data_IF_412589158892
#
_entry.id   IF_412589158892
#
_cell.length_a   1.000
_cell.length_b   1.000
_cell.length_c   1.000
_cell.angle_alpha   90.00
_cell.angle_beta   90.00
_cell.angle_gamma   90.00
#
_symmetry.space_group_name_H-M   'P 1'
#
loop_
_entity.id
_entity.type
_entity.pdbx_description
1 polymer ?
#
# COMPACT_ATOMS: atom_id res chain seq x y z
N UNK A 1 -5.37 -6.28 -5.77
CA UNK A 1 -5.33 -5.46 -5.58
C UNK A 1 -4.26 -4.09 -5.85
N UNK A 2 -4.09 -3.67 -6.14
CA UNK A 2 -2.55 -2.25 -6.00
C UNK A 2 -2.66 -1.54 -4.33
N UNK A 3 -1.85 -1.94 -4.22
CA UNK A 3 -1.23 -1.20 -2.56
C UNK A 3 -0.16 0.07 -3.12
N UNK A 4 -0.62 1.05 -2.23
CA UNK A 4 0.64 2.01 -2.38
C UNK A 4 0.79 2.50 -1.10
N UNK A 5 2.22 2.19 -0.74
CA UNK A 5 2.54 2.46 0.90
C UNK A 5 4.04 3.33 1.24
N UNK A 6 3.96 4.21 2.10
CA UNK A 6 4.98 4.90 2.19
C UNK A 6 5.80 3.86 4.32
N UNK A 7 5.23 2.95 3.95
CA UNK A 7 5.73 1.65 4.99
C UNK A 7 7.22 1.07 4.68
N UNK A 8 8.43 1.11 5.62
CA UNK A 8 9.36 0.46 5.24
C UNK A 8 8.78 -1.30 5.08
N UNK A 9 10.11 -1.39 4.42
CA UNK A 9 10.29 -3.02 3.35
C UNK A 9 10.70 -4.20 5.06
N UNK A 10 10.00 -5.08 5.10
CA UNK A 10 10.24 -5.63 6.14
C UNK A 10 11.13 -6.99 5.77
N UNK A 11 11.60 -7.95 5.84
CA UNK A 11 12.29 -9.10 5.78
C UNK A 11 11.95 -9.26 4.85
N UNK A 12 10.40 -9.60 5.12
CA UNK A 12 9.43 -10.93 4.23
C UNK A 12 9.31 -10.51 3.06
N UNK A 13 10.12 -9.79 2.02
CA UNK A 13 10.11 -9.83 0.67
C UNK A 13 11.65 -10.48 0.30
N UNK A 14 11.50 -11.73 -0.20
CA UNK A 14 12.41 -12.13 -0.96
C UNK A 14 13.32 -11.56 -2.48
N UNK A 15 14.30 -11.90 -2.27
CA UNK A 15 14.85 -11.26 -4.08
C UNK A 15 14.40 -10.98 -5.01
N UNK A 16 13.46 -12.08 -4.98
CA UNK A 16 12.38 -11.91 -6.04
C UNK A 16 11.44 -10.84 -5.81
N UNK A 17 11.36 -10.49 -5.34
CA UNK A 17 10.37 -9.34 -4.98
C UNK A 17 8.74 -9.86 -4.69
N UNK A 18 8.99 -10.60 -4.13
CA UNK A 18 7.41 -11.19 -3.67
C UNK A 18 7.64 -12.02 -2.16
N UNK A 19 6.54 -11.42 -1.53
CA UNK A 19 6.18 -11.43 0.15
C UNK A 19 4.89 -11.88 0.54
N UNK A 20 4.65 -11.71 1.47
CA UNK A 20 3.38 -12.08 2.07
C UNK A 20 2.81 -10.86 2.83
N UNK A 21 1.80 -11.19 4.04
CA UNK A 21 0.91 -9.98 4.51
C UNK A 21 1.89 -9.53 5.38
N UNK A 22 3.50 -9.81 5.58
CA UNK A 22 4.36 -9.51 6.37
C UNK A 22 5.62 -8.58 5.75
N UNK A 23 5.14 -8.31 4.32
CA UNK A 23 6.00 -7.67 3.51
C UNK A 23 6.26 -6.57 3.89
N UNK A 24 5.52 -5.29 4.38
CA UNK A 24 5.39 -4.23 4.92
C UNK A 24 5.61 -4.04 6.28
N UNK A 25 6.76 -3.31 7.06
CA UNK A 25 6.82 -2.79 8.38
C UNK A 25 5.88 -2.12 9.04
N UNK A 26 5.81 -1.70 10.13
CA UNK A 26 4.61 -0.82 10.97
C UNK A 26 5.74 0.59 11.11
N UNK A 27 7.14 1.01 9.96
CA UNK A 27 7.28 2.06 10.55
C UNK A 27 7.46 2.73 9.35
N UNK A 28 7.72 4.12 9.22
CA UNK A 28 7.89 4.63 7.49
C UNK A 28 9.25 4.20 7.10
N UNK A 29 9.02 4.54 5.76
CA UNK A 29 10.09 3.98 4.78
C UNK A 29 11.68 5.46 5.28
N UNK A 30 12.51 4.60 5.95
CA UNK A 30 13.94 5.90 6.55
C UNK A 30 14.75 6.30 5.30
N UNK A 31 14.86 5.27 4.29
CA UNK A 31 15.52 6.07 3.09
C UNK A 31 14.80 7.23 2.38
N UNK A 32 13.72 7.71 1.95
CA UNK A 32 12.60 8.55 2.04
C UNK A 32 11.39 8.34 2.26
N UNK A 33 10.93 8.77 3.36
CA UNK A 33 9.74 9.18 3.91
C UNK A 33 8.87 9.59 3.25
N UNK A 34 9.13 10.18 1.81
CA UNK A 34 8.26 10.81 0.77
C UNK A 34 7.82 9.50 -0.68
N UNK A 35 8.83 8.32 -0.24
CA UNK A 35 9.49 7.65 -0.85
C UNK A 35 7.94 6.35 -1.03
N UNK A 36 6.87 6.50 -2.13
CA UNK A 36 5.93 5.57 -1.67
C UNK A 36 6.42 3.86 -2.64
N UNK A 37 6.67 2.70 -2.02
CA UNK A 37 6.64 1.65 -2.28
C UNK A 37 5.04 1.24 -3.09
N UNK A 38 4.95 0.86 -4.10
CA UNK A 38 4.20 0.05 -5.22
C UNK A 38 3.97 -1.84 -5.24
N UNK A 39 2.79 -2.14 -5.02
CA UNK A 39 2.46 -3.62 -4.65
C UNK A 39 1.50 -4.34 -4.89
N UNK A 40 0.99 -5.19 -6.24
CA UNK A 40 -0.04 -5.66 -6.25
C UNK A 40 -0.09 -6.74 -4.99
N UNK A 41 -1.17 -7.24 -4.64
CA UNK A 41 -1.42 -7.74 -3.53
C UNK A 41 -2.48 -8.70 -3.79
N UNK A 42 -2.92 -9.82 -3.47
CA UNK A 42 -3.87 -10.60 -4.04
C UNK A 42 -4.05 -12.04 -2.78
N UNK A 43 -5.18 -12.22 -3.15
CA UNK A 43 -5.44 -13.86 -1.79
C UNK A 43 -5.63 -14.92 -1.90
N UNK A 44 -4.41 -15.98 -2.54
CA UNK A 44 -4.73 -17.14 -3.12
C UNK A 44 -4.97 -18.17 -1.98
N UNK A 45 -6.01 -19.08 -2.17
CA UNK A 45 -6.25 -20.04 -1.13
C UNK A 45 -5.89 -19.11 0.59
N UNK A 46 -6.37 -18.31 0.38
CA UNK A 46 -6.50 -17.75 1.84
C UNK A 46 -5.27 -17.20 2.40
N UNK A 47 -4.28 -17.34 1.77
CA UNK A 47 -3.15 -16.65 1.91
C UNK A 47 -2.35 -14.97 0.83
N UNK A 48 -2.00 -14.39 1.22
CA UNK A 48 -1.57 -12.85 0.87
C UNK A 48 -0.08 -13.73 -0.20
N UNK A 49 -0.32 -12.79 -1.23
CA UNK A 49 1.11 -13.03 -2.00
C UNK A 49 1.21 -11.16 -2.34
N UNK A 50 2.21 -10.61 -1.96
CA UNK A 50 2.33 -9.56 -2.24
C UNK A 50 3.58 -8.85 -2.90
N UNK A 51 3.53 -8.63 -4.28
CA UNK A 51 4.31 -8.19 -5.01
C UNK A 51 5.02 -7.06 -5.90
N UNK A 52 6.36 -6.93 -5.22
CA UNK A 52 6.87 -5.11 -4.87
C UNK A 52 6.96 -5.16 -6.47
N UNK A 53 6.33 -3.85 -6.94
CA UNK A 53 6.44 -3.24 -8.41
C UNK A 53 8.19 -3.09 -8.67
N UNK A 54 8.80 -3.13 -8.99
CA UNK A 54 10.47 -2.90 -9.08
C UNK A 54 10.34 -1.40 -10.17
N UNK A 55 11.00 -0.48 -9.16
CA UNK A 55 11.19 0.61 -9.91
C UNK A 55 12.45 0.93 -10.77
N UNK A 56 12.40 1.83 -11.84
CA UNK A 56 13.54 1.39 -12.89
C UNK A 56 15.06 2.62 -12.13
N UNK A 57 15.63 2.36 -12.40
CA UNK A 57 16.98 3.39 -11.57
C UNK A 57 17.12 4.43 -12.36
N UNK A 58 16.15 4.74 -13.01
CA UNK A 58 16.18 6.09 -14.40
C UNK A 58 14.59 6.69 -14.07
N UNK A 59 13.66 7.20 -13.01
CA UNK A 59 12.38 7.61 -13.06
C UNK A 59 12.39 9.19 -14.02
N UNK A 60 11.22 9.00 -14.77
CA UNK A 60 10.93 9.82 -15.77
C UNK A 60 9.71 10.01 -15.74
N UNK A 61 8.62 11.00 -15.87
CA UNK A 61 7.13 11.14 -16.08
C UNK A 61 6.83 10.22 -16.98
N UNK A 62 7.50 9.35 -18.10
CA UNK A 62 6.97 8.67 -19.18
C UNK A 62 7.19 7.05 -18.78
N UNK A 63 7.86 6.95 -17.19
CA UNK A 63 7.89 5.38 -16.97
C UNK A 63 8.06 5.43 -15.18
N UNK A 64 6.78 5.94 -15.12
CA UNK A 64 6.64 6.05 -13.60
C UNK A 64 5.78 4.62 -13.59
N UNK A 65 6.50 3.89 -12.82
CA UNK A 65 5.54 2.53 -12.19
C UNK A 65 4.09 2.12 -11.85
N UNK A 66 4.02 3.80 -10.57
CA UNK A 66 2.53 3.97 -10.46
C UNK A 66 1.42 4.23 -11.77
N UNK A 67 2.06 4.82 -12.54
CA UNK A 67 1.03 4.85 -13.86
C UNK A 67 0.67 3.80 -14.81
N UNK A 68 1.80 2.99 -14.27
CA UNK A 68 1.55 1.96 -15.66
C UNK A 68 0.47 0.98 -14.62
N UNK A 69 0.68 0.60 -13.33
CA UNK A 69 -0.58 0.32 -12.68
C UNK A 69 -1.65 0.54 -12.19
N UNK A 70 -1.82 2.31 -12.28
CA UNK A 70 -3.10 2.62 -12.28
C UNK A 70 -3.73 2.18 -13.87
N UNK A 71 -3.05 2.54 -15.03
CA UNK A 71 -3.86 1.99 -16.45
C UNK A 71 -3.88 0.65 -16.30
N UNK A 72 -3.38 -0.14 -15.56
CA UNK A 72 -4.17 -1.37 -15.37
C UNK A 72 -5.24 -1.54 -14.43
N UNK A 73 -5.41 -1.00 -13.34
CA UNK A 73 -6.46 -0.62 -12.67
C UNK A 73 -7.46 -0.39 -13.47
N UNK A 74 -7.59 1.15 -14.07
CA UNK A 74 -8.31 1.27 -14.93
C UNK A 74 -8.91 0.17 -16.17
N UNK A 75 -8.06 0.02 -16.19
CA UNK A 75 -8.58 -1.27 -17.88
C UNK A 75 -9.54 -2.12 -17.08
N UNK A 76 -8.82 -2.68 -15.99
CA UNK A 76 -9.94 -3.81 -14.99
C UNK A 76 -10.91 -3.38 -14.90
N UNK A 77 -11.42 -2.05 -14.39
CA UNK A 77 -12.25 -1.62 -14.54
C UNK A 77 -13.53 -1.65 -15.18
N UNK A 78 -12.62 -1.14 -16.90
CA UNK A 78 -13.53 -1.04 -17.66
C UNK A 78 -13.95 -2.38 -18.60
N UNK A 79 -13.23 -3.40 -18.15
CA UNK A 79 -13.28 -5.11 -19.03
C UNK A 79 -14.67 -5.63 -17.82
N UNK A 80 -14.36 -5.57 -16.74
CA UNK A 80 -15.27 -5.91 -15.80
C UNK A 80 -16.65 -5.17 -15.22
N UNK A 81 -16.88 -3.92 -15.82
CA UNK A 81 -17.72 -3.07 -15.44
C UNK A 81 -17.78 -2.76 -13.55
N UNK A 82 -16.71 -2.20 -13.35
CA UNK A 82 -16.56 -2.20 -12.01
C UNK A 82 -16.12 -0.52 -11.56
N UNK A 83 -16.65 -0.12 -10.41
CA UNK A 83 -16.26 1.34 -10.22
C UNK A 83 -14.84 1.01 -9.15
N UNK A 84 -13.78 2.27 -9.45
CA UNK A 84 -12.57 1.66 -8.51
C UNK A 84 -12.87 2.71 -7.57
N UNK A 85 -11.69 1.78 -6.09
CA UNK A 85 -12.03 2.79 -4.98
C UNK A 85 -10.74 3.14 -4.23
N UNK A 86 -10.54 4.33 -4.19
CA UNK A 86 -9.08 4.75 -3.27
C UNK A 86 -9.54 4.43 -2.07
N UNK A 87 -9.17 3.77 -1.29
CA UNK A 87 -8.81 3.11 0.45
C UNK A 87 -7.96 3.56 1.16
N UNK A 88 -7.85 4.80 1.38
CA UNK A 88 -6.94 4.72 2.99
C UNK A 88 -7.49 4.42 4.17
N UNK A 89 -6.80 3.63 5.12
CA UNK A 89 -7.51 3.06 6.37
C UNK A 89 -6.90 3.67 7.49
N UNK A 90 -7.97 3.56 8.47
CA UNK A 90 -7.94 4.42 9.80
C UNK A 90 -6.55 3.91 10.77
N UNK A 91 -6.74 4.48 11.47
CA UNK A 91 -5.59 4.24 12.87
C UNK A 91 -5.61 3.10 13.06
N UNK A 92 -3.99 2.28 13.93
CA UNK A 92 -4.03 1.13 14.55
C UNK A 92 -4.40 -0.20 14.20
N UNK A 93 -3.62 0.00 12.54
CA UNK A 93 -4.00 -1.19 11.74
C UNK A 93 -2.35 -1.57 11.01
N UNK A 94 -2.11 -2.69 11.33
CA UNK A 94 -0.85 -3.35 11.01
C UNK A 94 -1.23 -4.07 9.36
N UNK A 95 0.06 -4.03 9.03
CA UNK A 95 -0.50 -4.13 7.00
C UNK A 95 -1.40 -5.16 6.62
N UNK A 96 -1.23 -6.49 7.66
CA UNK A 96 -1.71 -7.28 7.17
C UNK A 96 -3.73 -6.92 7.51
N UNK A 97 -3.97 -6.22 8.38
CA UNK A 97 -5.59 -5.66 8.75
C UNK A 97 -5.95 -5.39 7.69
N UNK A 98 -4.75 -4.17 7.05
CA UNK A 98 -5.50 -3.24 5.71
C UNK A 98 -5.37 -3.86 4.79
N UNK A 99 -4.92 -4.79 3.95
CA UNK A 99 -5.30 -5.42 3.13
C UNK A 99 -6.62 -6.46 3.24
N UNK A 100 -6.31 -6.74 4.71
CA UNK A 100 -8.37 -7.51 4.53
C UNK A 100 -9.21 -6.61 4.34
N UNK A 101 -9.05 -5.32 5.21
CA UNK A 101 -10.29 -4.66 4.63
C UNK A 101 -9.90 -4.25 3.30
N UNK A 102 -9.18 -4.12 2.56
CA UNK A 102 -9.58 -3.52 0.98
C UNK A 102 -10.02 -4.46 0.40
N UNK A 103 -9.75 -6.11 0.85
CA UNK A 103 -10.31 -7.37 0.51
C UNK A 103 -11.76 -7.46 0.44
N UNK A 104 -12.22 -7.18 1.77
CA UNK A 104 -13.68 -7.06 1.77
C UNK A 104 -14.31 -6.21 1.12
N UNK A 105 -14.10 -5.36 0.96
CA UNK A 105 -14.36 -4.03 0.35
C UNK A 105 -14.55 -4.31 -1.00
N UNK A 106 -13.31 -4.80 -1.59
CA UNK A 106 -13.15 -5.18 -3.04
C UNK A 106 -13.96 -6.39 -3.32
N UNK A 107 -14.55 -7.81 -2.50
CA UNK A 107 -15.07 -8.66 -2.88
C UNK A 107 -16.73 -8.48 -2.04
N UNK A 108 -17.02 -7.24 -1.09
CA UNK A 108 -18.32 -7.05 -1.01
C UNK A 108 -19.17 -6.42 -2.20
N UNK A 109 -18.44 -5.65 -2.42
CA UNK A 109 -19.48 -4.32 -3.02
C UNK A 109 -18.65 -4.75 -4.72
N UNK A 110 -18.14 -5.56 -5.13
CA UNK A 110 -17.52 -5.78 -6.26
C UNK A 110 -16.38 -4.46 -7.43
N UNK A 111 -15.79 -4.24 -6.23
CA UNK A 111 -14.76 -2.78 -6.31
C UNK A 111 -13.73 -3.28 -7.08
N UNK A 112 -12.78 -2.45 -7.79
CA UNK A 112 -11.16 -2.25 -8.12
C UNK A 112 -11.14 -1.34 -6.70
N UNK A 113 -9.98 -2.14 -5.74
CA UNK A 113 -9.80 -1.61 -4.41
C UNK A 113 -8.03 -1.01 -4.97
N UNK A 114 -7.59 0.47 -5.06
CA UNK A 114 -6.32 0.62 -4.34
C UNK A 114 -6.23 1.59 -3.33
N UNK A 115 -5.63 0.88 -2.60
CA UNK A 115 -5.09 0.69 -0.94
C UNK A 115 -3.94 1.74 -0.70
N UNK A 116 -3.91 2.83 0.28
CA UNK A 116 -3.02 3.31 0.35
C UNK A 116 -2.79 3.24 1.63
N UNK A 117 -1.66 2.30 2.11
CA UNK A 117 -1.57 1.86 3.73
C UNK A 117 -0.17 2.62 4.11
N UNK A 118 -0.50 3.15 5.10
CA UNK A 118 0.55 4.19 6.12
C UNK A 118 0.46 3.38 7.20
N UNK A 119 1.85 3.26 8.13
CA UNK A 119 2.15 2.78 9.42
C UNK A 119 2.13 3.45 10.47
N UNK A 120 0.46 2.91 10.70
CA UNK A 120 -0.83 3.82 11.69
C UNK A 120 -0.79 2.93 13.43
N UNK A 121 0.07 1.87 13.18
CA UNK A 121 0.63 1.11 14.35
C UNK A 121 2.26 0.70 14.71
N UNK A 122 2.35 2.10 15.11
CA UNK A 122 4.20 2.11 15.57
C UNK A 122 4.24 1.58 16.57
N UNK A 123 3.26 0.78 17.63
CA UNK A 123 3.99 0.22 18.96
C UNK A 123 4.29 1.35 20.20
N UNK A 124 4.22 0.85 21.23
CA UNK A 124 4.31 1.51 22.74
C UNK A 124 3.32 1.64 23.13
N UNK A 125 3.46 2.80 24.36
CA UNK A 125 2.41 3.41 25.73
C UNK A 125 1.59 3.84 24.44
N UNK A 126 -0.03 3.90 24.67
CA UNK A 126 -1.02 4.65 23.89
C UNK A 126 -0.92 5.93 23.97
N UNK A 127 -0.36 6.97 24.58
CA UNK A 127 -0.12 8.26 25.12
C UNK A 127 1.12 8.58 24.19
N UNK A 128 2.04 7.96 23.77
CA UNK A 128 3.11 8.21 23.11
C UNK A 128 3.22 7.21 21.84
N UNK A 129 2.57 6.65 21.57
CA UNK A 129 1.89 6.22 20.07
C UNK A 129 1.13 7.04 19.84
N UNK A 130 -0.07 7.62 20.52
CA UNK A 130 -0.63 8.73 19.60
C UNK A 130 -0.03 9.41 19.00
N UNK A 131 0.74 10.15 19.78
CA UNK A 131 1.64 11.24 19.47
C UNK A 131 2.73 11.03 18.21
N UNK A 132 3.28 9.80 17.97
CA UNK A 132 4.36 9.25 17.29
C UNK A 132 3.24 8.94 15.42
N UNK A 133 2.13 8.48 15.68
CA UNK A 133 1.47 8.16 14.81
C UNK A 133 0.56 9.48 14.24
N UNK A 134 0.11 10.41 14.94
CA UNK A 134 -0.26 12.05 14.49
C UNK A 134 0.99 12.45 13.59
N UNK A 135 1.91 11.97 14.08
CA UNK A 135 3.55 12.39 13.16
C UNK A 135 3.44 11.93 11.97
N UNK A 136 3.46 10.67 12.08
CA UNK A 136 3.20 9.82 10.75
C UNK A 136 2.53 10.55 10.19
N UNK A 137 1.25 10.22 10.45
CA UNK A 137 0.06 10.66 9.18
C UNK A 137 0.25 11.81 8.93
N UNK A 138 0.81 12.88 9.38
CA UNK A 138 1.33 14.18 8.98
C UNK A 138 2.34 14.17 7.77
N UNK A 139 3.40 13.53 7.84
CA UNK A 139 3.90 12.78 6.87
C UNK A 139 3.30 12.36 5.70
N UNK A 140 2.38 11.08 5.97
CA UNK A 140 1.92 10.57 5.11
C UNK A 140 0.99 11.20 4.24
N UNK A 141 1.04 12.65 4.91
CA UNK A 141 -0.03 13.28 3.23
C UNK A 141 0.54 13.70 2.43
N UNK A 142 1.70 13.97 2.28
CA UNK A 142 2.94 14.64 1.49
C UNK A 142 3.00 13.06 0.28
N UNK A 143 3.05 11.82 0.83
CA UNK A 143 3.18 10.78 0.33
C UNK A 143 1.84 10.81 -0.61
N UNK A 144 0.71 10.67 -0.20
CA UNK A 144 -0.49 10.96 -0.90
C UNK A 144 -0.80 11.88 -1.75
N UNK A 145 -0.08 13.30 -1.41
CA UNK A 145 -0.53 13.75 -2.55
C UNK A 145 1.06 14.07 -3.83
N UNK A 146 1.70 13.33 -3.15
CA UNK A 146 2.60 12.77 -4.43
C UNK A 146 2.47 11.28 -5.20
N UNK A 147 1.22 10.63 -4.54
CA UNK A 147 0.36 9.60 -5.46
C UNK A 147 -0.32 9.58 -6.92
N UNK A 148 -1.09 11.27 -6.63
CA UNK A 148 -1.44 11.66 -8.07
C UNK A 148 -0.51 12.58 -8.88
#
# INVERSE_FOLDING_TARGET
>A
MLVITNRNISKGFASSGIGDETAFGEQLNTDDPNEDHIANAQKTKGKWVVELVKEPKNLTSDNLPSRAQFEHVLQRCKDNKKNCLFFVHGYNKPFEETLEQGWKLQTRYNLEVVLFSWPSNTGGFPIEEYKNVKRVARTSTGAIDSSF
#
